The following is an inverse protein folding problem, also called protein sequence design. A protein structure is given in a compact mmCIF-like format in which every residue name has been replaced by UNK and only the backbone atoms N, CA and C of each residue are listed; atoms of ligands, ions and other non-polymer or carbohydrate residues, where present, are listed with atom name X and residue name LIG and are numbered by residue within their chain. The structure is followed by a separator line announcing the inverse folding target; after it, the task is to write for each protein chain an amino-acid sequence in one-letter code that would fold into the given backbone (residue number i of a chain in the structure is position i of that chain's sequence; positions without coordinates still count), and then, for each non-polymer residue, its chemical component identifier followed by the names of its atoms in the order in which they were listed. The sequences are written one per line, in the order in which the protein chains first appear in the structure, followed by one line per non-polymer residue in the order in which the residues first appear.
data_IF_740598502831
#
_entry.id   IF_740598502831
#
_cell.length_a   1.000
_cell.length_b   1.000
_cell.length_c   1.000
_cell.angle_alpha   90.00
_cell.angle_beta   90.00
_cell.angle_gamma   90.00
#
_symmetry.space_group_name_H-M   'P 1'
#
loop_
_entity.id
_entity.type
_entity.pdbx_description
1 polymer ?
#
# COMPACT_ATOMS: atom_id res chain seq x y z
N UNK A 1 -29.27 67.23 2.47
CA UNK A 1 -27.72 67.74 2.24
C UNK A 1 -27.48 66.82 3.55
N UNK A 2 -26.88 65.64 3.18
CA UNK A 2 -26.77 64.35 4.00
C UNK A 2 -25.30 64.76 5.24
N UNK A 3 -25.44 64.22 6.53
CA UNK A 3 -24.48 63.91 7.18
C UNK A 3 -24.65 62.68 7.64
N UNK A 4 -24.61 61.11 7.04
CA UNK A 4 -24.68 60.09 7.52
C UNK A 4 -23.53 59.61 8.93
N UNK A 5 -24.15 59.40 9.94
CA UNK A 5 -23.77 58.72 11.20
C UNK A 5 -22.16 57.72 10.87
N UNK A 6 -21.38 57.95 11.26
CA UNK A 6 -19.85 57.37 10.54
C UNK A 6 -20.07 56.03 11.68
N UNK A 7 -21.27 54.56 11.43
CA UNK A 7 -20.99 53.59 11.97
C UNK A 7 -19.79 52.71 11.19
N UNK A 8 -18.81 53.58 11.49
CA UNK A 8 -17.32 52.86 11.09
C UNK A 8 -16.56 52.99 12.23
N UNK A 9 -16.83 53.91 13.21
CA UNK A 9 -15.37 53.68 14.48
C UNK A 9 -16.02 53.13 15.36
N UNK A 10 -16.79 52.44 15.68
CA UNK A 10 -17.27 51.15 16.79
C UNK A 10 -16.92 50.48 16.44
N UNK A 11 -16.30 49.63 14.80
CA UNK A 11 -15.53 48.11 14.55
C UNK A 11 -14.42 48.29 14.49
N UNK A 12 -13.73 49.57 14.88
CA UNK A 12 -12.07 49.10 14.71
C UNK A 12 -11.49 49.55 15.89
N UNK A 13 -12.09 49.06 17.25
CA UNK A 13 -12.04 48.67 18.63
C UNK A 13 -11.68 47.55 19.08
N UNK A 14 -12.21 46.86 18.38
CA UNK A 14 -11.83 45.11 18.76
C UNK A 14 -11.31 44.08 18.01
N UNK A 15 -10.25 44.78 17.67
CA UNK A 15 -8.91 43.56 17.27
C UNK A 15 -7.37 44.06 17.30
N UNK A 16 -7.11 43.38 18.31
CA UNK A 16 -5.69 42.82 18.65
C UNK A 16 -4.77 43.46 19.62
N UNK A 17 -5.50 42.53 21.08
CA UNK A 17 -4.64 42.17 22.33
C UNK A 17 -3.31 41.54 21.30
N UNK A 18 -2.01 42.78 21.03
CA UNK A 18 -0.96 41.79 20.85
C UNK A 18 -0.89 40.90 21.84
N UNK A 19 -0.94 39.83 22.01
CA UNK A 19 -0.40 39.24 23.09
C UNK A 19 1.28 38.80 22.68
N UNK A 20 2.01 39.37 23.33
CA UNK A 20 4.01 39.56 23.54
C UNK A 20 4.05 38.63 24.23
N UNK A 21 4.35 37.86 23.38
CA UNK A 21 4.74 36.43 24.63
C UNK A 21 6.03 36.92 25.34
N UNK A 22 6.39 36.52 26.54
CA UNK A 22 7.25 37.16 27.44
C UNK A 22 8.17 36.37 26.98
N UNK A 23 9.21 36.84 27.25
CA UNK A 23 10.90 36.61 26.78
C UNK A 23 11.13 34.47 27.58
N UNK A 24 10.27 34.37 28.56
CA UNK A 24 10.46 33.45 29.30
C UNK A 24 9.37 32.13 28.26
N UNK A 25 8.68 32.75 27.44
CA UNK A 25 7.73 31.52 27.17
C UNK A 25 8.83 31.21 25.73
N UNK A 26 9.26 32.08 24.82
CA UNK A 26 10.28 31.91 23.61
C UNK A 26 11.36 31.19 24.53
N UNK A 27 11.98 31.62 25.77
CA UNK A 27 12.74 30.13 25.95
C UNK A 27 12.23 28.91 26.63
N UNK A 28 11.20 29.22 26.78
CA UNK A 28 10.57 27.55 26.93
C UNK A 28 10.04 27.01 25.68
N UNK A 29 9.53 27.76 24.86
CA UNK A 29 9.45 26.72 23.38
C UNK A 29 10.59 26.88 22.69
N UNK A 30 12.06 27.27 22.94
CA UNK A 30 12.76 26.66 22.36
C UNK A 30 13.77 25.54 23.10
N UNK A 31 13.99 25.88 24.76
CA UNK A 31 14.15 24.53 25.44
C UNK A 31 13.15 22.82 25.47
N UNK A 32 11.84 23.48 25.24
CA UNK A 32 11.01 22.29 24.60
C UNK A 32 11.42 21.47 23.56
N UNK A 33 11.61 22.39 21.92
CA UNK A 33 12.15 21.82 21.26
C UNK A 33 13.35 21.52 21.10
N UNK A 34 14.26 21.96 21.72
CA UNK A 34 15.55 21.41 21.85
C UNK A 34 15.79 19.92 22.73
N UNK A 35 14.62 19.73 23.80
CA UNK A 35 14.28 18.66 24.62
C UNK A 35 13.45 17.69 23.92
N UNK A 36 12.63 17.90 22.54
CA UNK A 36 11.85 17.43 22.17
C UNK A 36 13.18 16.75 21.06
N UNK A 37 14.08 17.06 20.38
CA UNK A 37 14.90 16.58 19.57
C UNK A 37 15.89 15.72 20.13
N UNK A 38 16.85 16.20 21.46
CA UNK A 38 17.47 15.49 22.53
C UNK A 38 16.48 14.26 22.59
N UNK A 39 15.60 14.41 23.18
CA UNK A 39 14.67 13.51 23.77
C UNK A 39 15.04 12.09 23.23
N UNK A 40 14.99 11.59 21.89
CA UNK A 40 15.47 10.12 21.08
C UNK A 40 16.37 10.22 21.52
N UNK A 41 18.19 10.74 21.46
CA UNK A 41 19.02 10.47 21.71
C UNK A 41 19.34 10.10 23.15
N UNK A 42 18.95 11.12 23.96
CA UNK A 42 18.96 10.67 25.32
C UNK A 42 18.15 9.47 25.69
N UNK A 43 17.09 9.02 25.25
CA UNK A 43 16.36 7.49 25.22
C UNK A 43 16.86 6.50 25.08
N UNK A 44 17.48 7.02 23.89
CA UNK A 44 18.51 5.83 23.19
C UNK A 44 19.63 5.48 23.81
N UNK A 45 20.41 6.54 24.39
CA UNK A 45 21.96 6.99 25.02
C UNK A 45 21.12 6.29 26.92
N UNK A 46 20.37 6.77 27.34
CA UNK A 46 19.71 6.26 28.76
C UNK A 46 19.00 4.75 28.54
N UNK A 47 18.87 4.49 27.62
CA UNK A 47 18.04 2.55 27.27
C UNK A 47 19.66 2.08 27.54
N UNK A 48 20.95 2.68 26.55
CA UNK A 48 22.10 1.64 26.13
C UNK A 48 22.60 2.02 27.64
N UNK A 49 22.38 2.80 28.46
CA UNK A 49 23.36 3.12 29.53
C UNK A 49 22.79 1.93 31.01
N UNK A 50 21.08 2.61 31.04
CA UNK A 50 20.21 1.70 31.68
C UNK A 50 20.65 -0.17 31.21
N UNK A 51 20.79 -0.71 30.26
CA UNK A 51 20.79 -1.70 29.82
C UNK A 51 22.53 -2.40 30.01
N UNK A 52 23.04 -1.47 30.35
CA UNK A 52 24.77 -1.85 30.51
C UNK A 52 24.51 -1.59 32.28
N UNK A 53 23.76 -1.35 33.14
CA UNK A 53 23.75 -1.30 34.55
C UNK A 53 23.16 -2.24 34.82
N UNK A 54 21.74 -2.96 33.98
CA UNK A 54 20.64 -3.98 34.47
C UNK A 54 21.37 -5.32 34.03
N UNK A 55 23.02 -5.10 33.05
CA UNK A 55 23.18 -6.88 32.47
C UNK A 55 24.12 -6.68 33.71
N UNK A 56 24.43 -6.27 35.25
CA UNK A 56 24.53 -6.82 36.20
C UNK A 56 23.93 -7.49 37.60
N UNK A 57 22.50 -8.07 36.75
CA UNK A 57 21.41 -8.17 37.46
C UNK A 57 20.35 -9.17 36.60
N UNK A 58 20.60 -10.41 36.64
CA UNK A 58 19.60 -11.32 36.17
C UNK A 58 18.33 -11.50 35.12
N UNK A 59 18.65 -11.51 33.84
CA UNK A 59 17.70 -12.07 33.45
C UNK A 59 16.06 -11.90 33.31
N UNK A 60 15.87 -10.32 32.99
CA UNK A 60 14.26 -10.07 32.82
C UNK A 60 14.45 -9.32 31.43
N UNK A 61 14.02 -9.94 30.40
CA UNK A 61 13.53 -9.62 29.19
C UNK A 61 13.33 -8.06 28.79
N UNK A 62 14.49 -7.12 28.31
CA UNK A 62 14.52 -5.73 28.19
C UNK A 62 13.36 -5.38 27.87
N UNK A 63 12.85 -4.27 28.38
CA UNK A 63 11.34 -3.66 28.13
C UNK A 63 11.53 -3.31 26.29
N UNK A 64 12.82 -2.71 26.18
CA UNK A 64 12.71 -2.35 24.59
C UNK A 64 12.68 -3.67 23.80
N UNK A 65 12.60 -4.90 23.99
CA UNK A 65 12.48 -5.61 22.88
C UNK A 65 11.41 -6.17 23.01
N UNK A 66 10.41 -5.87 24.15
CA UNK A 66 9.06 -6.07 24.22
C UNK A 66 8.07 -5.00 23.59
N UNK A 67 8.55 -3.97 23.30
CA UNK A 67 8.08 -2.66 22.81
C UNK A 67 8.21 -2.80 21.39
N UNK A 68 9.79 -3.03 20.81
CA UNK A 68 9.95 -3.01 20.04
C UNK A 68 9.13 -4.29 19.19
N UNK A 69 8.90 -5.43 19.77
CA UNK A 69 8.81 -6.28 19.14
C UNK A 69 7.09 -6.02 19.05
N UNK A 70 6.01 -5.31 20.17
CA UNK A 70 4.90 -5.14 20.45
C UNK A 70 4.37 -3.62 18.64
N UNK A 71 5.47 -2.64 18.29
CA UNK A 71 5.39 -1.67 17.60
C UNK A 71 5.60 -2.79 16.36
N UNK A 72 6.41 -3.66 16.01
CA UNK A 72 6.66 -4.68 15.00
C UNK A 72 5.14 -5.31 14.47
N UNK A 73 4.77 -6.14 15.75
CA UNK A 73 3.24 -6.30 15.41
C UNK A 73 2.56 -5.65 14.63
N UNK A 74 2.15 -4.77 15.63
CA UNK A 74 1.35 -3.61 15.49
C UNK A 74 1.53 -3.83 13.98
N UNK A 75 2.81 -2.99 13.25
CA UNK A 75 3.09 -2.36 12.19
C UNK A 75 3.15 -3.30 10.66
N UNK A 76 3.47 -5.01 11.38
CA UNK A 76 2.71 -5.87 10.24
C UNK A 76 1.76 -6.37 10.24
N UNK A 77 0.84 -6.06 11.61
CA UNK A 77 -0.67 -6.34 11.13
C UNK A 77 -1.53 -5.97 10.57
N UNK A 78 -1.35 -4.02 9.98
CA UNK A 78 -1.95 -3.69 9.64
C UNK A 78 -1.51 -3.15 7.91
N UNK A 79 -1.93 -2.94 7.30
CA UNK A 79 -1.57 -2.42 5.88
C UNK A 79 -1.78 -0.74 6.13
N UNK A 80 -1.80 -0.57 6.85
CA UNK A 80 -2.21 1.47 6.66
C UNK A 80 -0.89 1.56 8.04
N UNK A 81 -0.44 0.70 8.50
CA UNK A 81 0.45 1.64 9.19
C UNK A 81 1.68 1.62 9.22
N UNK A 82 2.05 1.72 7.96
CA UNK A 82 3.48 2.52 7.28
C UNK A 82 2.99 3.86 7.01
N UNK A 83 1.84 4.47 6.33
CA UNK A 83 1.25 5.67 5.95
C UNK A 83 0.99 6.25 7.37
N UNK A 84 0.56 5.53 8.47
CA UNK A 84 -0.03 6.38 9.86
C UNK A 84 1.26 6.98 10.60
N UNK A 85 2.48 5.94 10.64
CA UNK A 85 3.58 6.55 10.64
C UNK A 85 4.32 7.32 10.38
N UNK A 86 4.00 7.38 9.25
CA UNK A 86 4.75 8.85 8.01
C UNK A 86 3.73 9.64 8.44
N UNK A 87 2.30 9.62 8.82
CA UNK A 87 1.26 11.05 9.02
C UNK A 87 1.74 11.76 10.66
N UNK A 88 2.10 10.80 11.26
CA UNK A 88 2.27 11.17 12.74
C UNK A 88 3.84 11.60 12.78
N UNK A 89 4.73 11.09 12.12
CA UNK A 89 6.22 11.58 11.98
C UNK A 89 6.30 13.05 11.35
N UNK A 90 5.37 13.00 10.55
CA UNK A 90 5.61 14.49 9.77
C UNK A 90 4.81 15.81 10.63
N UNK A 91 3.19 15.10 10.96
CA UNK A 91 2.92 16.35 12.42
C UNK A 91 3.80 16.58 13.18
N UNK A 92 4.26 15.57 13.70
CA UNK A 92 5.36 15.90 14.93
C UNK A 92 6.82 17.09 14.46
N UNK A 93 7.53 16.44 13.55
CA UNK A 93 8.31 17.73 12.45
C UNK A 93 7.40 18.46 12.23
N UNK A 94 6.57 19.66 11.46
CA UNK A 94 5.90 20.45 11.89
C UNK A 94 5.85 20.95 13.42
N UNK A 95 5.26 19.99 14.15
CA UNK A 95 4.56 20.83 15.53
C UNK A 95 6.02 21.17 16.06
N UNK A 96 7.26 20.27 16.31
CA UNK A 96 8.63 20.37 16.93
C UNK A 96 9.35 21.76 15.88
N UNK A 97 9.21 21.19 15.07
CA UNK A 97 9.64 22.97 14.22
C UNK A 97 9.44 24.17 14.32
N UNK A 98 7.96 24.00 13.62
CA UNK A 98 6.93 25.15 14.20
C UNK A 98 7.33 25.89 16.06
N UNK A 99 7.42 24.99 16.84
CA UNK A 99 8.01 25.52 18.52
C UNK A 99 9.25 26.25 17.89
N UNK A 100 10.42 25.20 17.38
CA UNK A 100 11.83 25.96 17.35
C UNK A 100 11.57 27.05 16.55
N UNK A 101 11.08 27.11 15.63
CA UNK A 101 10.88 28.34 14.59
C UNK A 101 10.52 29.88 15.45
N UNK A 102 8.97 29.58 16.85
CA UNK A 102 8.63 30.57 17.51
C UNK A 102 9.61 30.97 18.82
N UNK A 103 10.74 29.98 18.74
CA UNK A 103 11.61 30.45 19.97
C UNK A 103 13.00 31.71 19.53
N UNK A 104 12.83 31.14 18.09
CA UNK A 104 14.13 31.99 17.41
C UNK A 104 13.63 33.24 16.31
N UNK A 105 12.24 33.43 16.77
CA UNK A 105 11.74 34.44 15.47
C UNK A 105 10.82 35.22 16.60
N UNK A 106 10.42 36.79 16.17
CA UNK A 106 9.31 37.27 16.59
C UNK A 106 7.84 36.89 16.34
N UNK A 107 7.85 36.02 15.31
CA UNK A 107 6.08 35.67 14.77
C UNK A 107 5.52 35.39 15.84
N UNK A 108 4.33 35.14 15.10
CA UNK A 108 3.34 34.41 15.99
C UNK A 108 3.51 32.97 15.83
N UNK A 109 2.80 31.78 16.98
CA UNK A 109 2.84 30.80 16.84
C UNK A 109 2.79 29.73 15.45
N UNK A 110 0.89 30.73 15.59
CA UNK A 110 0.15 30.12 13.91
C UNK A 110 1.31 30.41 12.70
N UNK A 111 1.70 31.54 13.03
CA UNK A 111 2.64 31.76 11.86
C UNK A 111 4.23 30.74 11.74
N UNK A 112 4.21 30.77 12.44
CA UNK A 112 5.93 29.78 12.98
C UNK A 112 5.15 28.15 12.35
N UNK A 113 4.21 27.74 12.71
CA UNK A 113 4.11 26.34 12.60
C UNK A 113 3.35 26.47 10.94
N UNK A 114 3.07 27.63 10.06
CA UNK A 114 2.59 27.52 8.80
C UNK A 114 3.74 27.32 8.26
N UNK A 115 4.86 28.33 8.37
CA UNK A 115 6.28 28.34 7.92
C UNK A 115 6.78 26.99 8.46
N UNK A 116 6.97 26.52 9.34
CA UNK A 116 7.32 24.89 9.48
C UNK A 116 6.48 24.36 8.55
N UNK A 117 5.45 24.08 8.25
CA UNK A 117 4.58 22.95 7.01
C UNK A 117 5.24 23.75 6.18
N UNK A 118 5.23 24.56 5.22
CA UNK A 118 6.02 24.89 4.16
C UNK A 118 7.36 24.75 3.79
N UNK A 119 8.17 24.58 5.19
CA UNK A 119 9.19 24.15 4.54
C UNK A 119 9.51 22.76 4.59
N UNK A 120 8.65 21.94 5.13
CA UNK A 120 8.47 20.31 4.79
C UNK A 120 7.70 20.23 4.14
N UNK A 121 6.83 20.63 3.26
CA UNK A 121 6.23 20.81 1.58
C UNK A 121 6.88 21.31 0.74
N UNK A 122 7.69 22.18 0.84
CA UNK A 122 8.92 22.82 0.24
C UNK A 122 10.09 22.78 0.62
N UNK A 123 10.82 22.27 0.31
CA UNK A 123 12.31 22.46 1.27
C UNK A 123 12.71 23.80 0.54
N UNK A 124 12.67 23.98 -0.56
CA UNK A 124 13.69 25.08 -1.09
C UNK A 124 12.87 26.70 -0.06
N UNK A 125 11.71 26.25 0.28
CA UNK A 125 11.50 27.98 1.42
C UNK A 125 12.11 28.18 2.10
N UNK A 126 13.02 27.35 2.90
CA UNK A 126 13.96 27.53 4.22
C UNK A 126 15.46 28.37 3.12
N UNK A 127 15.02 28.78 2.61
CA UNK A 127 16.24 29.64 1.75
C UNK A 127 15.95 31.33 2.10
N UNK A 128 14.58 31.28 1.97
CA UNK A 128 13.81 33.27 2.45
C UNK A 128 14.18 33.59 3.75
N UNK A 129 14.71 31.66 4.82
CA UNK A 129 14.93 32.59 6.09
C UNK A 129 15.77 33.83 6.61
N UNK A 130 15.99 34.60 7.81
CA UNK A 130 16.74 35.50 7.04
C UNK A 130 16.86 35.56 9.39
N UNK A 131 18.20 35.97 9.56
CA UNK A 131 18.90 35.66 10.72
C UNK A 131 19.43 33.96 10.86
N UNK A 132 20.62 34.00 11.94
CA UNK A 132 21.36 32.40 11.99
C UNK A 132 20.18 31.42 12.61
N UNK A 133 19.84 32.25 13.56
CA UNK A 133 18.62 31.18 14.64
C UNK A 133 17.69 30.74 13.32
N UNK A 134 16.87 30.99 12.90
CA UNK A 134 15.89 30.76 11.97
C UNK A 134 16.18 30.34 10.44
N UNK A 135 17.40 30.26 10.07
CA UNK A 135 18.11 29.73 9.24
C UNK A 135 18.83 28.13 9.36
N UNK A 136 19.24 27.80 10.65
CA UNK A 136 19.89 26.70 11.51
C UNK A 136 18.40 25.63 11.22
N UNK A 137 17.48 26.45 11.74
CA UNK A 137 16.00 25.29 12.11
C UNK A 137 15.56 25.28 11.11
N UNK A 138 15.26 26.34 10.01
CA UNK A 138 14.50 26.02 8.80
C UNK A 138 15.54 25.06 7.77
N UNK A 139 16.59 25.09 7.68
CA UNK A 139 17.48 23.88 6.96
C UNK A 139 16.97 22.51 8.13
N UNK A 140 17.12 22.55 9.35
CA UNK A 140 16.95 21.04 9.90
C UNK A 140 15.14 20.72 9.81
N UNK A 141 14.20 21.74 9.54
CA UNK A 141 12.91 21.00 9.23
C UNK A 141 12.66 20.77 7.35
N UNK A 142 13.44 21.26 6.76
CA UNK A 142 13.97 20.78 5.30
C UNK A 142 14.57 19.57 5.08
N UNK A 143 15.40 19.51 5.49
CA UNK A 143 16.09 18.12 5.77
C UNK A 143 15.54 16.87 6.20
N UNK A 144 14.26 16.94 6.94
CA UNK A 144 13.26 16.21 7.87
C UNK A 144 12.18 16.56 6.41
N UNK A 145 11.92 17.01 6.06
CA UNK A 145 10.65 17.16 5.53
C UNK A 145 11.10 16.46 3.55
N UNK A 146 12.24 16.44 3.37
CA UNK A 146 12.91 15.87 2.41
C UNK A 146 12.98 13.93 2.47
N UNK A 147 13.33 13.90 3.97
CA UNK A 147 12.85 12.73 3.99
C UNK A 147 12.02 11.73 4.03
N UNK A 148 11.29 12.96 4.50
CA UNK A 148 9.32 12.58 4.80
C UNK A 148 9.04 12.09 3.06
N UNK A 149 9.04 13.02 2.26
CA UNK A 149 9.27 13.21 1.07
C UNK A 149 9.69 11.91 0.39
N UNK A 150 10.71 11.41 0.05
CA UNK A 150 11.10 10.25 -0.02
C UNK A 150 10.25 8.96 0.07
N UNK A 151 10.30 9.26 1.60
CA UNK A 151 9.26 7.87 2.29
C UNK A 151 8.25 7.87 1.83
N UNK A 152 7.37 8.70 1.27
CA UNK A 152 5.78 9.20 1.07
C UNK A 152 6.23 8.49 -0.55
N UNK A 153 6.84 8.82 -1.12
CA UNK A 153 7.38 8.79 -2.89
C UNK A 153 7.48 7.20 -2.95
N UNK A 154 8.55 6.32 -2.00
CA UNK A 154 8.37 5.20 -1.84
C UNK A 154 7.03 4.10 -1.60
N UNK A 155 6.27 4.71 -0.54
CA UNK A 155 4.70 4.02 0.05
C UNK A 155 4.11 4.03 -1.64
N UNK A 156 4.22 5.23 -1.91
CA UNK A 156 2.99 5.47 -3.11
C UNK A 156 3.65 4.64 -4.14
N UNK A 157 4.97 4.95 -4.66
CA UNK A 157 5.21 3.64 -5.89
C UNK A 157 5.54 2.40 -5.53
N UNK A 158 5.58 1.64 -4.16
CA UNK A 158 5.14 0.34 -4.19
C UNK A 158 3.79 0.15 -4.45
N UNK A 159 2.99 0.79 -3.67
CA UNK A 159 0.95 0.49 -3.56
C UNK A 159 0.75 0.86 -5.29
N UNK A 160 1.48 1.26 -6.07
CA UNK A 160 1.16 1.41 -7.17
C UNK A 160 1.60 0.32 -8.41
N UNK A 161 2.76 -0.20 -7.47
CA UNK A 161 3.41 -1.35 -8.63
C UNK A 161 2.45 -2.60 -8.02
N UNK A 162 1.87 -2.81 -6.85
CA UNK A 162 1.47 -3.46 -6.18
C UNK A 162 -0.11 -3.91 -7.17
N UNK A 163 -0.61 -2.43 -7.56
CA UNK A 163 -1.60 -2.50 -8.46
C UNK A 163 -1.36 -2.73 -9.30
N UNK A 164 -0.53 -2.15 -10.30
CA UNK A 164 -0.29 -2.80 -11.29
C UNK A 164 0.20 -4.23 -11.69
N UNK A 165 0.90 -5.10 -10.64
CA UNK A 165 1.21 -6.38 -10.64
C UNK A 165 -0.02 -6.71 -10.58
N UNK A 166 -1.16 -6.64 -9.85
CA UNK A 166 -2.33 -7.16 -9.79
C UNK A 166 -3.37 -7.63 -10.65
N UNK A 167 -2.79 -6.35 -11.93
CA UNK A 167 -3.47 -6.16 -12.99
C UNK A 167 -2.72 -7.01 -13.51
N UNK A 168 -1.54 -6.87 -14.11
CA UNK A 168 -0.75 -7.66 -14.30
C UNK A 168 -0.84 -9.21 -14.69
N UNK A 169 -1.07 -9.50 -13.65
CA UNK A 169 -1.35 -11.33 -13.05
C UNK A 169 -2.51 -11.91 -13.68
N UNK A 170 -4.02 -10.41 -14.17
CA UNK A 170 -4.97 -10.98 -14.26
C UNK A 170 -5.76 -11.12 -12.77
N UNK A 171 -5.79 -10.64 -12.05
CA UNK A 171 -6.46 -10.79 -10.51
C UNK A 171 -7.88 -10.25 -10.63
N UNK A 172 -8.31 -9.12 -11.45
CA UNK A 172 -9.52 -8.87 -11.72
C UNK A 172 -10.56 -9.65 -12.43
N UNK A 173 -11.62 -9.26 -11.83
CA UNK A 173 -12.95 -10.54 -12.24
C UNK A 173 -13.00 -10.60 -14.59
N UNK A 174 -13.59 -11.75 -14.85
CA UNK A 174 -13.82 -12.12 -15.35
C UNK A 174 -15.27 -11.31 -16.22
N UNK A 175 -15.44 -10.43 -16.43
CA UNK A 175 -17.31 -10.30 -16.66
C UNK A 175 -17.56 -10.96 -18.07
N UNK A 176 -16.68 -12.02 -18.90
CA UNK A 176 -17.78 -12.30 -19.68
C UNK A 176 -18.27 -13.71 -19.31
N UNK A 177 -19.25 -13.85 -20.49
CA UNK A 177 -20.76 -14.78 -19.97
C UNK A 177 -20.24 -15.84 -20.92
N UNK A 178 -20.58 -16.98 -20.83
CA UNK A 178 -20.94 -18.51 -21.19
C UNK A 178 -19.30 -18.64 -21.98
N UNK A 179 -18.33 -18.45 -21.21
CA UNK A 179 -17.38 -18.71 -21.45
C UNK A 179 -16.42 -20.14 -21.47
N UNK A 180 -15.64 -20.94 -22.01
CA UNK A 180 -15.56 -22.47 -21.67
C UNK A 180 -14.06 -22.20 -20.38
N UNK A 181 -14.20 -22.45 -19.58
CA UNK A 181 -13.40 -22.77 -18.40
C UNK A 181 -12.12 -23.52 -17.90
N UNK A 182 -11.68 -23.51 -17.94
CA UNK A 182 -10.48 -24.28 -17.78
C UNK A 182 -9.13 -24.21 -16.71
N UNK A 183 -9.44 -25.44 -15.43
CA UNK A 183 -8.83 -25.14 -14.55
C UNK A 183 -7.76 -26.07 -14.37
N UNK A 184 -6.30 -25.22 -13.99
CA UNK A 184 -5.59 -26.17 -13.80
C UNK A 184 -4.40 -25.87 -15.48
N UNK A 185 -3.04 -26.93 -15.21
CA UNK A 185 -2.19 -26.59 -16.38
C UNK A 185 -1.48 -28.14 -16.63
N UNK A 186 -1.97 -28.45 -17.73
CA UNK A 186 -1.06 -29.55 -18.05
C UNK A 186 -0.25 -29.11 -19.68
N UNK A 187 0.78 -29.98 -20.21
CA UNK A 187 1.42 -30.43 -21.32
C UNK A 187 0.15 -30.83 -22.64
N UNK A 188 -0.76 -31.04 -21.97
CA UNK A 188 -2.13 -31.27 -22.80
C UNK A 188 -3.10 -30.02 -22.93
N UNK A 189 -3.03 -29.13 -22.52
CA UNK A 189 -3.79 -27.61 -22.87
C UNK A 189 -3.49 -27.70 -24.38
N UNK A 190 -2.42 -27.46 -24.67
CA UNK A 190 -2.37 -26.72 -26.27
C UNK A 190 -2.59 -27.98 -27.13
N UNK A 191 -3.10 -29.29 -26.88
CA UNK A 191 -4.11 -30.04 -27.74
C UNK A 191 -5.57 -29.46 -27.32
N UNK A 192 -5.40 -29.78 -26.35
CA UNK A 192 -7.43 -29.22 -25.99
C UNK A 192 -7.90 -27.60 -26.00
N UNK A 193 -7.24 -26.67 -26.20
CA UNK A 193 -7.23 -25.49 -26.47
C UNK A 193 -7.23 -25.24 -28.19
N UNK A 194 -6.91 -26.09 -28.96
CA UNK A 194 -6.98 -26.57 -30.13
C UNK A 194 -8.59 -27.20 -30.90
N UNK A 195 -8.29 -28.27 -30.15
CA UNK A 195 -10.18 -28.64 -30.11
C UNK A 195 -10.72 -27.85 -30.21
N UNK A 196 -11.17 -26.91 -28.80
CA UNK A 196 -12.33 -26.19 -28.96
C UNK A 196 -11.82 -25.56 -29.37
N UNK A 197 -11.08 -24.47 -30.21
CA UNK A 197 -10.96 -23.43 -30.82
C UNK A 197 -11.83 -24.04 -32.61
N UNK A 198 -11.69 -25.42 -32.77
CA UNK A 198 -12.29 -26.08 -34.01
C UNK A 198 -13.29 -25.78 -33.97
N UNK A 199 -13.75 -26.31 -32.44
CA UNK A 199 -15.44 -26.83 -32.07
C UNK A 199 -16.27 -25.30 -31.75
N UNK A 200 -15.53 -24.34 -31.58
CA UNK A 200 -15.88 -22.94 -31.82
C UNK A 200 -15.80 -22.14 -32.93
N UNK A 201 -15.17 -22.59 -34.09
CA UNK A 201 -14.90 -21.86 -35.68
C UNK A 201 -16.87 -21.96 -36.23
N UNK A 202 -17.43 -23.34 -35.76
CA UNK A 202 -18.89 -23.30 -36.15
C UNK A 202 -19.74 -22.02 -35.94
N UNK A 203 -19.34 -21.54 -34.54
CA UNK A 203 -19.84 -20.59 -33.97
C UNK A 203 -19.33 -18.98 -34.01
N UNK A 204 -18.35 -18.82 -34.97
CA UNK A 204 -17.98 -17.92 -35.41
C UNK A 204 -16.67 -17.25 -34.38
N UNK A 205 -16.37 -17.98 -33.73
CA UNK A 205 -15.36 -18.11 -32.40
C UNK A 205 -16.08 -18.12 -30.90
N UNK A 206 -15.13 -17.99 -29.51
CA UNK A 206 -15.82 -18.46 -28.37
C UNK A 206 -14.78 -17.42 -27.75
N UNK A 207 -14.85 -17.31 -26.13
CA UNK A 207 -14.07 -17.23 -25.11
C UNK A 207 -13.55 -18.61 -24.46
N UNK A 208 -12.13 -18.70 -24.22
CA UNK A 208 -11.45 -19.64 -23.25
C UNK A 208 -11.29 -18.84 -22.26
N UNK A 209 -11.38 -19.03 -21.01
CA UNK A 209 -10.34 -19.07 -19.50
C UNK A 209 -9.91 -19.63 -19.14
N UNK A 210 -8.43 -19.63 -19.36
CA UNK A 210 -7.74 -21.01 -18.28
C UNK A 210 -7.40 -20.05 -16.81
N UNK A 211 -7.43 -20.77 -15.85
CA UNK A 211 -7.15 -20.48 -15.22
C UNK A 211 -6.23 -21.89 -13.59
N UNK A 212 -4.45 -21.14 -13.51
CA UNK A 212 -3.68 -22.15 -12.91
C UNK A 212 -3.24 -21.34 -12.10
N UNK A 213 -2.39 -22.08 -10.87
CA UNK A 213 -1.47 -21.74 -10.36
C UNK A 213 0.66 -21.19 -10.61
N UNK A 214 -0.34 -20.87 -12.50
CA UNK A 214 1.33 -20.38 -12.78
C UNK A 214 1.33 -18.87 -13.13
N UNK A 215 1.96 -17.85 -13.54
CA UNK A 215 2.12 -16.64 -13.66
C UNK A 215 1.26 -16.57 -15.09
N UNK A 216 0.38 -15.23 -15.16
CA UNK A 216 -0.36 -14.89 -16.31
C UNK A 216 0.92 -14.39 -17.38
N UNK A 217 1.64 -14.17 -17.43
CA UNK A 217 2.46 -13.87 -18.74
C UNK A 217 3.28 -14.99 -19.35
N UNK A 218 3.71 -15.94 -18.20
CA UNK A 218 4.08 -17.14 -18.64
C UNK A 218 3.18 -18.19 -19.35
N UNK A 219 1.72 -18.29 -19.01
CA UNK A 219 0.92 -18.89 -19.48
C UNK A 219 0.54 -18.31 -21.00
N UNK A 220 0.61 -16.82 -20.96
CA UNK A 220 0.13 -16.70 -22.44
C UNK A 220 1.32 -16.90 -23.09
N UNK A 221 2.42 -16.70 -23.11
CA UNK A 221 3.76 -16.81 -23.57
C UNK A 221 3.84 -18.15 -23.86
N UNK A 222 3.74 -18.96 -22.94
CA UNK A 222 3.83 -20.39 -23.58
C UNK A 222 2.69 -20.93 -24.86
N UNK A 223 1.25 -20.14 -24.20
CA UNK A 223 0.49 -20.62 -25.40
C UNK A 223 0.54 -19.58 -27.13
N UNK A 224 1.40 -18.47 -26.49
CA UNK A 224 1.65 -18.06 -28.31
C UNK A 224 2.72 -18.90 -28.89
N UNK A 225 3.40 -19.52 -27.99
CA UNK A 225 4.31 -20.45 -28.09
C UNK A 225 3.77 -21.81 -29.29
N UNK A 226 2.86 -22.19 -29.06
CA UNK A 226 2.00 -23.28 -29.62
C UNK A 226 1.84 -23.30 -30.84
N UNK A 227 1.83 -22.06 -31.54
CA UNK A 227 1.20 -22.19 -32.75
C UNK A 227 -0.06 -22.85 -33.30
N UNK A 228 -1.17 -22.81 -32.94
CA UNK A 228 -2.01 -22.93 -33.68
C UNK A 228 -3.15 -21.68 -33.57
N UNK A 229 -4.17 -22.33 -34.78
CA UNK A 229 -5.14 -20.86 -35.35
C UNK A 229 -5.62 -21.00 -33.91
N UNK A 230 -6.46 -19.81 -33.57
CA UNK A 230 -7.36 -19.81 -32.08
C UNK A 230 -8.89 -19.39 -33.07
N UNK A 231 -8.40 -19.53 -34.32
CA UNK A 231 -10.01 -19.55 -35.37
C UNK A 231 -11.10 -18.56 -34.72
N UNK A 232 -10.80 -17.32 -34.63
CA UNK A 232 -12.17 -16.09 -34.22
C UNK A 232 -11.82 -16.67 -32.52
N UNK A 233 -11.23 -17.80 -31.97
CA UNK A 233 -11.16 -17.82 -29.98
C UNK A 233 -10.52 -16.69 -29.83
N UNK A 234 -10.80 -16.11 -28.47
CA UNK A 234 -10.28 -15.84 -27.34
C UNK A 234 -9.87 -16.29 -26.37
N UNK A 235 -8.47 -16.38 -26.09
CA UNK A 235 -8.15 -17.00 -25.06
C UNK A 235 -7.56 -16.40 -23.87
N UNK A 236 -7.74 -16.22 -22.18
CA UNK A 236 -7.86 -14.99 -21.39
C UNK A 236 -7.30 -16.36 -19.97
N UNK A 237 -5.67 -15.99 -20.20
CA UNK A 237 -4.99 -16.71 -18.99
C UNK A 237 -5.69 -15.59 -17.88
N UNK A 238 -5.50 -16.25 -16.54
CA UNK A 238 -6.09 -15.78 -14.60
C UNK A 238 -4.68 -16.38 -14.36
N UNK A 239 -3.66 -16.06 -13.17
CA UNK A 239 -3.57 -17.00 -11.97
C UNK A 239 -4.61 -16.91 -10.80
N UNK A 240 -4.63 -18.32 -10.32
CA UNK A 240 -5.30 -18.69 -9.09
C UNK A 240 -5.54 -19.72 -9.18
N UNK A 241 -5.87 -19.98 -7.47
CA UNK A 241 -5.69 -21.85 -7.30
C UNK A 241 -7.55 -22.43 -7.56
N UNK A 242 -7.55 -23.24 -8.30
CA UNK A 242 -8.76 -23.83 -8.44
C UNK A 242 -9.32 -24.44 -7.31
N UNK A 243 -8.44 -24.58 -6.18
CA UNK A 243 -9.06 -24.93 -4.95
C UNK A 243 -9.50 -23.40 -4.34
N UNK A 244 -9.48 -22.63 -4.62
CA UNK A 244 -9.75 -21.37 -3.54
C UNK A 244 -10.91 -20.50 -4.17
N UNK A 245 -12.61 -20.94 -3.67
CA UNK A 245 -13.56 -19.99 -3.57
C UNK A 245 -13.42 -18.63 -3.94
N UNK A 246 -12.76 -18.20 -4.17
CA UNK A 246 -12.32 -16.94 -3.91
C UNK A 246 -12.09 -16.70 -5.13
N UNK A 247 -11.01 -17.43 -6.31
CA UNK A 247 -10.43 -17.36 -6.96
C UNK A 247 -11.17 -17.61 -8.11
N UNK A 248 -12.49 -18.93 -7.69
CA UNK A 248 -13.29 -19.43 -8.89
C UNK A 248 -14.24 -18.32 -9.12
N UNK A 249 -14.59 -17.38 -7.99
CA UNK A 249 -15.51 -16.56 -8.27
C UNK A 249 -14.89 -15.50 -9.05
N UNK A 250 -13.78 -14.89 -8.77
CA UNK A 250 -12.96 -13.83 -10.14
C UNK A 250 -13.22 -14.66 -11.49
N UNK A 251 -13.19 -16.01 -11.76
CA UNK A 251 -13.28 -16.41 -13.18
C UNK A 251 -14.76 -16.77 -13.76
N UNK A 252 -15.42 -16.40 -12.90
CA UNK A 252 -17.17 -15.81 -13.30
C UNK A 252 -17.64 -17.66 -13.69
N UNK A 253 -17.03 -18.86 -12.38
CA UNK A 253 -17.74 -20.07 -12.62
C UNK A 253 -19.19 -20.27 -12.87
N UNK A 254 -19.70 -19.27 -12.02
CA UNK A 254 -21.15 -19.65 -12.24
C UNK A 254 -22.12 -19.49 -13.12
N UNK A 255 -21.08 -18.55 -14.79
CA UNK A 255 -21.73 -17.86 -16.29
C UNK A 255 -20.78 -18.64 -16.75
N UNK A 256 -20.14 -20.04 -16.43
CA UNK A 256 -19.49 -20.71 -17.50
C UNK A 256 -20.44 -21.59 -18.23
N UNK A 257 -20.14 -21.54 -19.31
CA UNK A 257 -20.94 -22.59 -20.32
C UNK A 257 -20.45 -24.17 -20.50
N UNK A 258 -18.79 -24.38 -20.10
CA UNK A 258 -18.57 -25.57 -19.68
C UNK A 258 -17.12 -24.90 -18.47
N UNK A 259 -16.91 -26.31 -17.61
CA UNK A 259 -15.95 -26.24 -16.85
C UNK A 259 -14.68 -27.32 -17.29
N UNK A 260 -13.63 -27.22 -17.48
CA UNK A 260 -12.62 -28.27 -18.03
C UNK A 260 -11.99 -28.57 -16.65
N UNK A 261 -11.40 -29.59 -15.91
CA UNK A 261 -11.10 -29.67 -15.07
C UNK A 261 -9.32 -30.35 -15.42
N UNK A 262 -8.04 -29.80 -15.92
CA UNK A 262 -6.74 -30.64 -16.03
C UNK A 262 -6.40 -30.88 -14.41
N UNK A 263 -6.02 -31.76 -14.49
CA UNK A 263 -5.18 -32.96 -13.95
C UNK A 263 -3.79 -32.67 -13.86
N UNK A 264 -2.78 -32.38 -12.85
CA UNK A 264 -1.79 -32.38 -13.42
C UNK A 264 -1.01 -33.92 -12.86
N UNK A 265 -0.02 -34.50 -13.74
CA UNK A 265 0.36 -35.58 -13.49
C UNK A 265 1.26 -36.16 -12.43
N UNK A 266 0.65 -36.63 -11.53
CA UNK A 266 1.04 -37.04 -9.55
C UNK A 266 -0.29 -36.74 -8.76
N UNK A 267 -1.43 -36.04 -9.27
CA UNK A 267 -2.44 -35.62 -8.58
C UNK A 267 -4.36 -36.09 -9.33
N UNK A 268 -3.99 -36.95 -9.76
CA UNK A 268 -5.84 -37.94 -10.75
C UNK A 268 -6.18 -38.33 -9.57
N UNK A 269 -5.38 -38.82 -8.35
CA UNK A 269 -6.49 -39.39 -7.65
C UNK A 269 -7.10 -38.60 -6.34
N UNK A 270 -6.58 -37.21 -6.61
CA UNK A 270 -6.98 -36.16 -5.50
C UNK A 270 -8.55 -35.63 -5.77
N UNK A 271 -8.38 -35.54 -7.66
CA UNK A 271 -9.23 -34.39 -8.31
C UNK A 271 -10.67 -35.49 -8.32
N UNK A 272 -10.62 -36.87 -8.13
CA UNK A 272 -12.01 -37.81 -7.43
C UNK A 272 -12.55 -37.61 -6.78
N UNK A 273 -11.75 -36.81 -5.97
CA UNK A 273 -12.61 -37.08 -4.42
C UNK A 273 -13.55 -35.57 -4.95
N UNK A 274 -15.18 -35.98 -4.18
CA UNK A 274 -16.11 -35.68 -3.99
C UNK A 274 -16.13 -34.51 -3.79
N UNK A 275 -15.17 -34.00 -3.08
CA UNK A 275 -15.44 -32.50 -1.78
C UNK A 275 -14.81 -31.32 -2.78
N UNK A 276 -13.76 -31.68 -3.87
CA UNK A 276 -13.76 -30.77 -4.78
C UNK A 276 -14.97 -30.22 -5.96
N UNK A 277 -15.76 -31.26 -5.52
CA UNK A 277 -16.70 -30.88 -7.25
C UNK A 277 -18.08 -30.63 -6.41
N UNK A 278 -17.83 -30.91 -4.86
CA UNK A 278 -19.21 -30.41 -3.97
C UNK A 278 -19.72 -28.88 -4.00
N UNK A 279 -19.09 -27.71 -4.07
CA UNK A 279 -19.42 -26.42 -4.33
C UNK A 279 -19.97 -26.11 -5.89
N UNK A 280 -19.58 -26.64 -6.66
CA UNK A 280 -20.34 -26.59 -8.10
C UNK A 280 -21.72 -26.86 -8.23
N UNK A 281 -22.67 -26.30 -8.07
CA UNK A 281 -23.92 -26.92 -8.41
C UNK A 281 -23.87 -26.09 -9.72
N UNK A 282 -23.90 -27.11 -10.52
CA UNK A 282 -23.83 -26.68 -12.40
C UNK A 282 -23.88 -27.97 -12.97
N UNK A 283 -24.45 -27.62 -14.13
CA UNK A 283 -25.27 -28.35 -15.47
C UNK A 283 -24.63 -29.54 -16.03
N UNK A 284 -23.18 -29.25 -15.71
CA UNK A 284 -22.09 -30.75 -16.57
C UNK A 284 -20.79 -29.95 -16.38
N UNK A 285 -20.27 -30.79 -15.88
CA UNK A 285 -18.55 -31.53 -15.64
C UNK A 285 -18.16 -32.08 -16.18
N UNK A 286 -17.11 -31.78 -17.20
CA UNK A 286 -16.21 -32.83 -18.12
C UNK A 286 -14.60 -33.16 -17.86
N UNK A 287 -14.74 -34.45 -16.68
CA UNK A 287 -14.14 -34.38 -15.99
C UNK A 287 -13.06 -35.52 -16.96
N UNK A 288 -11.72 -34.84 -18.08
CA UNK A 288 -11.70 -35.87 -18.78
C UNK A 288 -10.06 -36.18 -18.11
N UNK A 289 -9.95 -37.46 -17.61
CA UNK A 289 -9.08 -38.44 -16.85
C UNK A 289 -8.85 -39.45 -18.30
N UNK A 290 -7.47 -38.87 -19.03
CA UNK A 290 -7.14 -39.24 -20.39
C UNK A 290 -5.79 -40.11 -19.23
N UNK A 291 -5.88 -41.68 -19.78
CA UNK A 291 -5.25 -42.58 -19.00
C UNK A 291 -4.09 -42.88 -19.99
N UNK A 292 -2.68 -43.23 -19.25
CA UNK A 292 -1.40 -43.00 -19.82
C UNK A 292 -1.59 -43.93 -21.16
N UNK A 293 -0.75 -44.07 -22.10
CA UNK A 293 -0.09 -45.23 -22.65
C UNK A 293 1.03 -46.23 -22.16
N UNK A 294 0.42 -47.03 -21.80
CA UNK A 294 2.16 -48.19 -21.35
C UNK A 294 2.71 -48.40 -22.44
#
# INVERSE_FOLDING_TARGET
MDSSLDMSSVFSYQSNDEFVPSRSLKNFSLLLSLSALYAPIIILKYIDLLSRLRRSGGSEVAFNKRLAYRVDIFLSLHPYAKPLVLLVGTMLLIGLGGLALYGVTDDSLSDCLWLSWTFVADAGNHANAVGFGPKLVSVSISIGGMLVFAMMLGLVTDSISEKFDSLRKGRSEVIEQSHTLILGWSDKLGSLLNQICIANESLGGGTIVVMAERDKEEMEADIAKMEFDMKGTAVICRSGSPLILADLKKVSVSKARAIVVLAEEGNADQVCSADQIAPFNMKSVLTLAVPSPE
#
